data_IF_227656030381
#
_entry.id   IF_227656030381
#
_cell.length_a   1.000
_cell.length_b   1.000
_cell.length_c   1.000
_cell.angle_alpha   90.00
_cell.angle_beta   90.00
_cell.angle_gamma   90.00
#
_symmetry.space_group_name_H-M   'P 1'
#
loop_
_entity.id
_entity.type
_entity.pdbx_description
1 polymer ?
#
# COMPACT_ATOMS: atom_id res chain seq x y z
N UNK A 1 -2.30 1.03 -14.00
CA UNK A 1 -1.08 1.99 -14.34
C UNK A 1 -0.81 2.87 -13.17
N UNK A 2 -1.77 3.48 -12.74
CA UNK A 2 -1.60 4.39 -11.04
C UNK A 2 -1.20 3.41 -10.00
N UNK A 3 -1.47 2.35 -10.21
CA UNK A 3 -0.93 0.98 -8.94
C UNK A 3 0.50 1.12 -9.05
N UNK A 4 0.84 0.75 -9.99
CA UNK A 4 2.10 0.41 -10.20
C UNK A 4 2.93 1.85 -9.69
N UNK A 5 2.77 2.84 -10.14
CA UNK A 5 3.36 4.13 -9.46
C UNK A 5 3.23 4.80 -8.53
N UNK A 6 1.91 3.78 -7.94
CA UNK A 6 1.69 4.05 -5.87
C UNK A 6 2.52 3.20 -4.95
N UNK A 7 2.66 2.00 -6.32
CA UNK A 7 3.65 0.85 -5.29
C UNK A 7 5.27 1.44 -5.43
N UNK A 8 5.46 1.90 -6.68
CA UNK A 8 7.21 2.39 -6.22
C UNK A 8 6.83 3.39 -5.73
N UNK A 9 6.10 4.79 -5.42
CA UNK A 9 6.36 5.81 -4.80
C UNK A 9 6.40 5.27 -3.44
N UNK A 10 5.53 4.27 -2.85
CA UNK A 10 5.67 3.90 -1.06
C UNK A 10 7.25 2.83 -1.28
N UNK A 11 7.92 2.10 -2.17
CA UNK A 11 9.12 1.64 -1.85
C UNK A 11 9.84 2.37 -2.02
N UNK A 12 9.60 3.41 -2.39
CA UNK A 12 10.92 4.49 -2.61
C UNK A 12 11.05 5.03 -1.24
N UNK A 13 9.87 5.53 -1.00
CA UNK A 13 9.63 6.37 0.36
C UNK A 13 9.99 5.25 1.37
N UNK A 14 9.75 4.62 1.54
CA UNK A 14 10.44 3.32 2.84
C UNK A 14 11.64 3.68 2.57
N UNK A 15 12.63 3.63 1.25
CA UNK A 15 14.30 3.27 1.11
C UNK A 15 14.68 4.83 2.04
N UNK A 16 13.77 5.94 1.65
CA UNK A 16 13.97 7.23 2.89
C UNK A 16 14.03 7.05 3.63
N UNK A 17 13.42 6.30 4.52
CA UNK A 17 12.93 5.99 5.74
C UNK A 17 11.44 6.78 6.04
N UNK A 18 10.91 7.06 4.93
CA UNK A 18 9.42 7.40 5.31
C UNK A 18 8.58 6.34 5.09
N UNK A 19 7.34 6.69 5.81
CA UNK A 19 5.98 5.74 6.15
C UNK A 19 4.84 6.32 5.17
N UNK A 20 4.27 5.43 4.40
CA UNK A 20 2.90 5.58 3.76
C UNK A 20 2.23 5.02 4.08
N UNK A 21 0.35 5.60 4.29
CA UNK A 21 -0.47 5.15 3.85
C UNK A 21 -1.56 5.55 3.20
N UNK A 22 -2.22 4.40 2.30
CA UNK A 22 -3.06 4.99 1.07
C UNK A 22 -4.70 4.75 1.93
N UNK A 23 -5.19 5.73 2.14
CA UNK A 23 -6.69 5.97 2.40
C UNK A 23 -8.03 5.47 1.32
N UNK A 24 -8.44 4.53 1.82
CA UNK A 24 -9.44 4.34 0.57
C UNK A 24 -10.88 4.83 1.18
N UNK A 25 -11.28 5.38 2.44
CA UNK A 25 -12.34 5.46 2.65
C UNK A 25 -12.41 7.54 2.94
N UNK A 26 -12.88 7.58 1.61
CA UNK A 26 -12.89 8.56 0.65
C UNK A 26 -14.27 9.16 -0.10
N UNK A 27 -14.86 9.58 -0.27
CA UNK A 27 -16.10 10.29 -1.27
C UNK A 27 -14.90 11.21 -2.67
N UNK A 28 -15.35 11.26 -3.66
CA UNK A 28 -14.37 11.89 -4.44
C UNK A 28 -14.99 12.42 -4.60
N UNK A 29 -15.87 13.36 -4.78
CA UNK A 29 -16.59 14.31 -4.95
C UNK A 29 -15.87 15.47 -3.67
N UNK A 30 -16.37 14.77 -2.63
CA UNK A 30 -15.98 15.19 -1.24
C UNK A 30 -14.48 15.89 -1.37
N UNK A 31 -13.21 15.02 -1.44
CA UNK A 31 -12.34 15.34 -1.67
C UNK A 31 -12.12 16.23 -3.25
N UNK A 32 -12.56 16.43 -4.25
CA UNK A 32 -12.31 16.98 -5.11
C UNK A 32 -12.97 18.63 -4.71
N UNK A 33 -13.88 18.67 -4.15
CA UNK A 33 -13.95 20.23 -3.11
C UNK A 33 -13.04 20.40 -2.32
N UNK A 34 -12.29 19.48 -1.76
CA UNK A 34 -11.69 20.05 -0.50
C UNK A 34 -10.28 20.68 -0.79
N UNK A 35 -9.87 19.54 -2.16
CA UNK A 35 -8.43 20.54 -2.62
C UNK A 35 -8.48 21.39 -4.19
N UNK A 36 -10.00 21.71 -4.06
CA UNK A 36 -10.31 23.14 -5.33
C UNK A 36 -10.16 22.28 -6.61
N UNK A 37 -10.08 20.57 -6.91
CA UNK A 37 -9.95 20.02 -8.23
C UNK A 37 -11.20 20.37 -8.93
N UNK A 38 -10.37 20.35 -10.14
CA UNK A 38 -11.22 21.18 -11.67
C UNK A 38 -12.25 19.38 -11.71
N UNK A 39 -13.31 19.75 -12.52
CA UNK A 39 -13.87 18.43 -13.08
C UNK A 39 -13.63 17.11 -13.59
N UNK A 40 -12.72 17.78 -14.65
CA UNK A 40 -12.15 16.86 -15.38
C UNK A 40 -10.72 16.38 -15.00
N UNK A 41 -10.56 16.00 -13.53
CA UNK A 41 -9.56 15.73 -13.05
C UNK A 41 -9.95 14.89 -12.30
N UNK A 42 -9.38 13.59 -12.05
CA UNK A 42 -9.92 12.83 -11.30
C UNK A 42 -8.82 12.40 -10.47
N UNK A 43 -9.25 12.63 -8.93
CA UNK A 43 -8.05 11.62 -7.75
C UNK A 43 -7.94 10.03 -8.13
N UNK A 44 -7.40 9.88 -7.91
CA UNK A 44 -7.16 7.75 -8.17
C UNK A 44 -6.26 7.67 -6.68
N UNK A 45 -5.75 8.39 -6.03
CA UNK A 45 -5.33 7.79 -4.59
C UNK A 45 -4.93 8.88 -3.80
N UNK A 46 -5.32 8.78 -2.23
CA UNK A 46 -5.03 9.72 -1.40
C UNK A 46 -3.80 9.11 -0.68
N UNK A 47 -2.46 9.97 -0.57
CA UNK A 47 -1.27 9.05 0.07
C UNK A 47 -1.05 10.08 1.48
N UNK A 48 -1.09 9.05 2.49
CA UNK A 48 -0.46 10.19 3.75
C UNK A 48 1.24 9.86 3.83
N UNK A 49 1.95 10.54 3.46
CA UNK A 49 3.64 10.76 3.62
C UNK A 49 4.30 11.25 4.49
N UNK A 50 5.06 10.64 5.20
CA UNK A 50 5.94 11.49 6.05
C UNK A 50 6.55 10.54 7.03
N UNK A 51 7.31 11.03 8.00
CA UNK A 51 8.24 10.43 8.97
C UNK A 51 7.50 9.59 9.90
N UNK A 52 7.98 8.64 10.17
CA UNK A 52 7.20 7.40 10.77
C UNK A 52 7.31 7.38 12.32
N UNK A 53 7.47 7.43 14.10
CA UNK A 53 7.90 7.33 14.67
C UNK A 53 8.68 6.15 15.13
N UNK A 54 7.93 4.85 14.57
CA UNK A 54 8.38 3.62 14.65
C UNK A 54 7.84 2.44 13.30
N UNK A 55 8.82 2.19 13.26
CA UNK A 55 8.91 0.92 11.93
C UNK A 55 9.10 -0.19 12.53
N UNK A 56 7.98 -1.36 12.50
CA UNK A 56 8.28 -2.30 12.99
C UNK A 56 8.97 -3.86 12.67
N UNK A 57 9.96 -4.08 12.88
CA UNK A 57 10.64 -5.32 12.23
C UNK A 57 9.29 -6.50 11.88
N UNK A 58 8.33 -6.73 12.37
CA UNK A 58 7.57 -7.43 11.95
C UNK A 58 6.31 -7.07 11.17
N UNK A 59 5.57 -7.33 10.13
CA UNK A 59 4.32 -6.94 9.55
C UNK A 59 3.59 -7.19 10.54
N UNK A 60 2.40 -5.74 10.32
CA UNK A 60 1.33 -5.99 11.21
C UNK A 60 0.66 -7.21 11.44
N UNK A 61 0.27 -8.04 9.97
CA UNK A 61 -0.81 -8.99 10.11
C UNK A 61 0.04 -9.61 11.01
N UNK A 62 1.08 -10.25 10.90
CA UNK A 62 1.50 -10.89 12.01
C UNK A 62 1.77 -10.51 13.73
N UNK A 63 2.37 -9.14 13.43
CA UNK A 63 2.64 -8.74 14.90
C UNK A 63 1.24 -8.65 15.54
N UNK A 64 -0.06 -8.49 14.75
CA UNK A 64 -1.41 -8.30 15.71
C UNK A 64 -1.87 -9.58 15.51
N UNK A 65 -1.59 -11.15 14.96
CA UNK A 65 -2.02 -12.44 15.24
C UNK A 65 -3.26 -12.47 13.84
N UNK A 66 -2.93 -11.63 12.63
CA UNK A 66 -4.16 -12.05 11.90
C UNK A 66 -3.67 -12.89 11.04
N UNK A 67 -2.73 -12.92 10.26
CA UNK A 67 -2.38 -13.86 9.60
C UNK A 67 -0.83 -14.46 9.86
N UNK A 68 -0.25 -15.51 10.01
CA UNK A 68 0.67 -16.04 9.91
C UNK A 68 1.61 -16.16 8.26
N UNK A 69 3.06 -15.62 8.84
CA UNK A 69 4.24 -15.48 7.43
C UNK A 69 3.78 -17.22 6.75
N UNK A 70 3.72 -17.25 5.58
CA UNK A 70 3.69 -18.68 4.79
C UNK A 70 4.94 -18.59 3.96
N UNK A 71 5.34 -20.16 4.29
CA UNK A 71 6.55 -20.40 3.56
C UNK A 71 6.64 -20.48 2.07
N UNK A 72 7.95 -19.96 1.52
CA UNK A 72 8.10 -19.92 0.23
C UNK A 72 7.67 -21.41 -0.01
N UNK A 73 8.38 -22.23 -0.02
CA UNK A 73 8.29 -23.07 -0.64
C UNK A 73 6.88 -23.94 -0.75
N UNK A 74 5.78 -23.37 0.33
CA UNK A 74 4.48 -23.96 0.34
C UNK A 74 3.61 -22.99 -1.15
N UNK A 75 4.16 -22.06 -1.26
CA UNK A 75 3.09 -21.31 -2.47
C UNK A 75 4.16 -21.50 -3.51
N UNK A 76 5.51 -22.14 -4.13
CA UNK A 76 6.23 -22.10 -5.20
C UNK A 76 5.81 -23.24 -5.96
N UNK A 77 5.69 -22.66 -7.10
CA UNK A 77 5.45 -24.23 -7.79
C UNK A 77 6.65 -23.84 -9.23
N UNK A 78 6.92 -25.25 -9.59
CA UNK A 78 8.10 -25.09 -10.58
C UNK A 78 7.60 -25.69 -11.90
N UNK A 79 7.53 -24.81 -12.85
CA UNK A 79 7.03 -25.39 -14.04
C UNK A 79 5.73 -25.73 -14.23
N UNK A 80 5.06 -26.55 -13.28
CA UNK A 80 3.56 -26.53 -13.21
C UNK A 80 2.95 -26.51 -11.88
N UNK A 81 1.71 -25.82 -11.84
CA UNK A 81 1.25 -25.67 -10.73
C UNK A 81 0.64 -26.64 -10.06
N UNK A 82 1.16 -27.29 -8.60
CA UNK A 82 0.58 -28.18 -7.84
C UNK A 82 -0.16 -28.14 -6.77
N UNK A 83 -1.25 -28.09 -6.44
CA UNK A 83 -2.45 -28.05 -5.64
C UNK A 83 -2.21 -28.93 -4.49
N UNK A 84 -1.89 -27.88 -3.32
CA UNK A 84 -2.00 -28.37 -2.05
C UNK A 84 -2.82 -28.56 -0.37
#
# INVERSE_FOLDING_TARGET
MYKRQIQNLWLAATAEGLGVGWVSFYREDFLRDLVGMPSHVRPVAWLCVGPVADLPEVPDLERFGWRARTSLDSVLHQETYRAR
#
